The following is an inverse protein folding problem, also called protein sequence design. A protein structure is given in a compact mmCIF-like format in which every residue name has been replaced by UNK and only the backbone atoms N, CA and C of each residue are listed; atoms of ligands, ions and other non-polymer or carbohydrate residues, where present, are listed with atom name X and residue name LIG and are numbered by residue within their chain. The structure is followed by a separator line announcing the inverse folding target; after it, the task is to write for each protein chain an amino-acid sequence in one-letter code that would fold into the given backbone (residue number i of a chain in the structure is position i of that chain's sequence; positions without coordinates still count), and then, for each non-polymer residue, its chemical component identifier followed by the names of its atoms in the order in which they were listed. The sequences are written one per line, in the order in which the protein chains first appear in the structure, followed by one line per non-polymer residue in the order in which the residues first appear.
data_IF_180457550152
#
_entry.id   IF_180457550152
#
_cell.length_a   1.000
_cell.length_b   1.000
_cell.length_c   1.000
_cell.angle_alpha   90.00
_cell.angle_beta   90.00
_cell.angle_gamma   90.00
#
_symmetry.space_group_name_H-M   'P 1'
#
loop_
_entity.id
_entity.type
_entity.pdbx_description
1 polymer ?
#
# COMPACT_ATOMS: atom_id res chain seq x y z
N UNK A 1 21.66 1.51 0.74
CA UNK A 1 20.49 0.80 0.35
C UNK A 1 19.85 -0.08 1.41
N UNK A 2 20.29 -0.70 2.37
CA UNK A 2 20.32 -1.30 3.38
C UNK A 2 19.09 -0.41 4.63
N UNK A 3 20.25 0.55 4.95
CA UNK A 3 19.43 1.59 5.90
C UNK A 3 18.30 2.21 5.81
N UNK A 4 18.18 2.45 4.10
CA UNK A 4 16.65 2.84 3.61
C UNK A 4 15.86 1.81 3.65
N UNK A 5 15.97 0.86 3.32
CA UNK A 5 15.00 -0.12 3.34
C UNK A 5 14.44 -0.62 4.69
N UNK A 6 15.57 -0.91 5.98
CA UNK A 6 15.30 -0.96 7.31
C UNK A 6 14.52 0.25 7.29
N UNK A 7 14.83 1.61 7.48
CA UNK A 7 13.92 2.45 7.67
C UNK A 7 12.93 2.19 7.34
N UNK A 8 12.36 2.26 6.24
CA UNK A 8 10.71 2.01 5.45
C UNK A 8 9.96 0.85 6.24
N UNK A 9 10.81 -0.37 6.34
CA UNK A 9 9.68 -1.37 7.08
C UNK A 9 9.50 -0.88 8.40
N UNK A 10 10.92 -0.27 9.44
CA UNK A 10 10.12 0.05 10.16
C UNK A 10 8.93 1.24 10.57
N UNK A 11 9.42 2.21 9.77
CA UNK A 11 8.02 3.59 9.47
C UNK A 11 6.67 2.60 8.88
N UNK A 12 6.44 1.52 8.67
CA UNK A 12 5.42 0.74 7.48
C UNK A 12 5.01 0.18 8.77
N UNK A 13 5.46 -0.72 9.51
CA UNK A 13 5.27 -1.42 10.66
C UNK A 13 4.57 -0.41 11.63
N UNK A 14 5.49 0.72 11.68
CA UNK A 14 4.38 1.74 12.90
C UNK A 14 3.26 2.14 12.34
N UNK A 15 3.51 2.74 10.83
CA UNK A 15 2.34 3.25 10.60
C UNK A 15 0.77 2.43 10.87
N UNK A 16 0.85 0.90 10.55
CA UNK A 16 -0.16 -0.09 10.18
C UNK A 16 -0.58 0.01 11.44
N UNK A 17 0.18 -0.28 12.56
CA UNK A 17 -0.10 -0.88 14.00
C UNK A 17 -0.79 0.42 14.04
N UNK A 18 -0.39 1.63 13.84
CA UNK A 18 -1.23 2.83 14.41
C UNK A 18 -2.41 2.98 14.09
N UNK A 19 -2.27 2.67 12.35
CA UNK A 19 -3.70 2.27 11.71
C UNK A 19 -4.32 1.65 12.03
N UNK A 20 -4.28 0.49 12.44
CA UNK A 20 -5.05 -0.48 13.04
C UNK A 20 -5.57 -0.35 14.53
N UNK A 21 -5.19 0.56 15.16
CA UNK A 21 -5.42 1.18 16.67
C UNK A 21 -6.42 2.04 16.41
N UNK A 22 -6.05 2.97 15.34
CA UNK A 22 -7.59 4.44 14.94
C UNK A 22 -8.49 3.68 14.21
N UNK A 23 -7.96 2.63 13.22
CA UNK A 23 -9.53 1.65 13.34
C UNK A 23 -10.68 1.62 14.12
N UNK A 24 -10.53 1.73 15.60
CA UNK A 24 -11.42 1.32 16.87
C UNK A 24 -11.77 2.42 16.81
N UNK A 25 -11.82 3.64 16.15
CA UNK A 25 -12.26 5.08 15.82
C UNK A 25 -12.80 5.44 14.97
N UNK A 26 -13.10 4.28 14.08
CA UNK A 26 -13.50 4.50 12.55
C UNK A 26 -13.00 5.99 11.71
N UNK A 27 -13.11 6.98 11.87
CA UNK A 27 -12.94 8.25 11.39
C UNK A 27 -11.09 8.08 11.23
N UNK A 28 -10.58 7.96 12.17
CA UNK A 28 -9.29 8.41 12.29
C UNK A 28 -8.26 6.93 11.99
N UNK A 29 -8.92 5.97 11.75
CA UNK A 29 -8.47 5.12 10.91
C UNK A 29 -7.97 4.83 9.27
N UNK A 30 -9.28 5.23 8.80
CA UNK A 30 -9.16 5.77 7.48
C UNK A 30 -8.60 7.12 6.78
N UNK A 31 -8.39 7.93 7.90
CA UNK A 31 -7.17 8.74 7.57
C UNK A 31 -5.97 8.17 7.90
N UNK A 32 -5.38 7.30 8.85
CA UNK A 32 -4.30 6.46 8.98
C UNK A 32 -4.14 5.82 7.54
N UNK A 33 -5.17 5.35 7.11
CA UNK A 33 -4.99 4.64 5.67
C UNK A 33 -4.52 4.94 4.69
N UNK A 34 -4.92 6.86 4.35
CA UNK A 34 -4.78 7.52 3.15
C UNK A 34 -3.43 7.38 3.63
N UNK A 35 -2.50 8.01 4.79
CA UNK A 35 -1.50 8.47 5.30
C UNK A 35 -0.66 7.15 5.01
N UNK A 36 -0.39 6.05 5.42
CA UNK A 36 0.10 5.17 4.74
C UNK A 36 0.33 4.74 3.32
N UNK A 37 -1.13 5.12 2.59
CA UNK A 37 -1.18 4.83 1.03
C UNK A 37 0.25 5.89 0.45
N UNK A 38 0.04 7.18 1.03
CA UNK A 38 1.07 7.71 0.51
C UNK A 38 2.25 7.57 0.82
N UNK A 39 2.56 7.28 2.06
CA UNK A 39 4.54 6.57 2.20
C UNK A 39 4.22 5.61 1.55
N UNK A 40 3.32 4.54 1.23
CA UNK A 40 3.88 3.27 0.26
C UNK A 40 4.04 3.84 -1.65
N UNK A 41 3.24 4.49 -2.12
CA UNK A 41 3.27 5.71 -2.88
C UNK A 41 4.75 6.38 -2.78
N UNK A 42 5.35 6.61 -1.87
CA UNK A 42 6.80 7.37 -1.34
C UNK A 42 7.69 7.11 -1.36
N UNK A 43 7.59 5.72 -0.65
CA UNK A 43 8.27 4.53 -0.50
C UNK A 43 8.59 3.67 -1.95
N UNK A 44 7.60 3.20 -2.41
CA UNK A 44 7.86 2.77 -3.81
C UNK A 44 8.53 3.62 -4.67
N UNK A 45 8.41 4.39 -5.17
CA UNK A 45 8.73 5.47 -5.89
C UNK A 45 10.31 5.94 -5.73
N UNK A 46 10.88 5.68 -4.55
CA UNK A 46 12.21 5.34 -4.19
C UNK A 46 12.94 4.54 -4.27
N UNK A 47 12.25 2.97 -4.17
CA UNK A 47 12.54 1.56 -4.47
C UNK A 47 12.66 1.40 -6.18
N UNK A 48 12.00 2.43 -7.19
CA UNK A 48 11.83 2.05 -7.95
C UNK A 48 12.67 3.11 -8.58
N UNK A 49 13.55 3.89 -8.40
CA UNK A 49 14.48 5.25 -8.73
C UNK A 49 15.87 3.91 -8.33
N UNK A 50 15.89 2.74 -7.14
CA UNK A 50 16.93 2.18 -7.14
C UNK A 50 16.61 0.65 -7.53
N UNK A 51 15.98 0.75 -8.96
CA UNK A 51 15.87 -0.26 -9.82
C UNK A 51 17.18 -1.56 -9.74
N UNK A 52 18.50 -1.17 -10.29
CA UNK A 52 19.90 -1.43 -10.76
C UNK A 52 19.79 -2.08 -9.22
N UNK A 53 19.55 -1.88 -8.21
CA UNK A 53 20.20 -2.57 -6.98
C UNK A 53 18.69 -3.70 -6.59
N UNK A 54 18.04 -3.89 -6.90
CA UNK A 54 16.86 -4.87 -6.81
C UNK A 54 17.34 -6.13 -7.14
N UNK A 55 17.14 -7.11 -6.76
CA UNK A 55 17.19 -8.26 -7.63
C UNK A 55 15.99 -8.72 -8.73
N UNK A 56 15.78 -9.68 -9.19
CA UNK A 56 14.90 -9.72 -10.22
C UNK A 56 13.46 -9.72 -9.46
N UNK A 57 14.01 -11.28 -8.14
CA UNK A 57 12.67 -11.32 -7.62
C UNK A 57 11.57 -9.76 -7.07
N UNK A 58 12.35 -9.17 -6.30
CA UNK A 58 12.23 -7.66 -5.61
C UNK A 58 11.24 -6.85 -6.92
N UNK A 59 12.09 -6.92 -7.87
CA UNK A 59 11.41 -6.02 -9.16
C UNK A 59 9.98 -6.38 -9.85
N UNK A 60 9.96 -8.09 -9.83
CA UNK A 60 8.87 -8.26 -9.93
C UNK A 60 7.44 -8.43 -9.22
N UNK A 61 8.07 -8.49 -7.86
CA UNK A 61 6.96 -7.68 -6.81
C UNK A 61 6.50 -6.03 -6.60
N UNK A 62 7.53 -5.85 -7.02
CA UNK A 62 7.01 -3.88 -7.16
C UNK A 62 6.20 -3.60 -8.58
N UNK A 63 6.56 -4.40 -9.96
CA UNK A 63 6.00 -4.03 -10.69
C UNK A 63 4.44 -4.66 -10.72
N UNK A 64 4.30 -5.94 -10.02
CA UNK A 64 3.00 -5.94 -9.81
C UNK A 64 2.40 -5.49 -8.88
N UNK A 65 3.08 -5.06 -7.42
CA UNK A 65 2.37 -4.03 -6.74
C UNK A 65 1.70 -2.66 -7.89
N UNK A 66 2.75 -2.16 -8.59
CA UNK A 66 2.50 -1.02 -9.46
C UNK A 66 1.12 -1.47 -10.17
N UNK A 67 1.41 -2.68 -10.72
CA UNK A 67 0.03 -2.98 -11.63
C UNK A 67 -1.45 -2.99 -10.91
N UNK A 68 -1.12 -3.67 -9.62
CA UNK A 68 -2.42 -3.53 -8.67
C UNK A 68 -2.83 -1.98 -8.67
N UNK A 69 -1.96 -1.26 -7.72
CA UNK A 69 -2.03 -0.41 -8.00
C UNK A 69 -2.89 0.73 -8.80
N UNK A 70 -1.77 0.92 -10.34
CA UNK A 70 -3.28 1.58 -10.95
C UNK A 70 -4.52 1.00 -11.70
N UNK A 71 -4.86 -0.18 -11.44
CA UNK A 71 -6.05 -1.21 -11.68
C UNK A 71 -7.14 -0.78 -10.34
N UNK A 72 -6.41 -1.07 -9.95
CA UNK A 72 -7.06 -0.63 -8.24
C UNK A 72 -7.86 1.31 -8.36
N UNK A 73 -7.00 2.41 -8.90
CA UNK A 73 -7.13 3.85 -9.16
C UNK A 73 -8.42 3.91 -10.63
N UNK A 74 -7.86 2.69 -11.67
CA UNK A 74 -8.73 3.10 -12.60
C UNK A 74 -9.83 2.59 -12.44
N UNK A 75 -10.04 1.33 -11.52
CA UNK A 75 -11.43 0.56 -11.54
C UNK A 75 -12.27 1.80 -10.53
N UNK A 76 -11.66 2.26 -9.29
CA UNK A 76 -12.05 3.47 -8.39
C UNK A 76 -13.01 4.71 -9.00
N UNK A 77 -11.76 5.22 -10.04
CA UNK A 77 -12.15 6.35 -10.74
C UNK A 77 -13.17 5.60 -11.70
N UNK A 78 -13.81 4.77 -12.44
CA UNK A 78 -14.46 4.48 -13.06
C UNK A 78 -15.58 4.21 -12.74
N UNK A 79 -15.77 3.85 -11.33
CA UNK A 79 -16.96 3.13 -10.60
C UNK A 79 -17.46 4.82 -9.97
N UNK A 80 -16.89 5.35 -9.97
CA UNK A 80 -17.13 6.70 -9.28
C UNK A 80 -17.43 7.99 -10.68
N UNK A 81 -16.93 7.79 -11.72
CA UNK A 81 -17.67 8.74 -12.72
C UNK A 81 -19.02 7.84 -13.43
N UNK A 82 -19.31 6.76 -13.03
CA UNK A 82 -20.63 6.47 -13.57
C UNK A 82 -21.14 6.13 -12.10
N UNK A 83 -21.47 6.65 -11.04
CA UNK A 83 -21.72 6.65 -9.64
C UNK A 83 -22.08 5.34 -9.52
N UNK A 84 -21.70 3.87 -9.53
CA UNK A 84 -21.77 3.17 -9.48
C UNK A 84 -21.69 2.48 -7.92
N UNK A 85 -21.53 3.52 -6.97
CA UNK A 85 -21.51 3.55 -5.35
C UNK A 85 -22.26 3.89 -4.49
N UNK A 86 -23.45 4.64 -5.05
CA UNK A 86 -24.13 5.54 -4.51
C UNK A 86 -25.51 4.83 -3.57
N UNK A 87 -25.33 3.11 -3.81
CA UNK A 87 -25.97 3.18 -2.43
C UNK A 87 -25.96 1.44 -1.92
N UNK A 88 -24.62 0.89 -1.91
CA UNK A 88 -23.78 -0.32 -1.82
C UNK A 88 -23.27 -0.76 -0.69
N UNK A 89 -23.45 -0.57 0.45
CA UNK A 89 -22.66 -1.01 1.41
C UNK A 89 -21.49 -1.90 1.16
N UNK A 90 -21.97 -3.14 0.71
CA UNK A 90 -20.90 -3.98 0.45
C UNK A 90 -19.57 -2.89 -0.76
N UNK A 91 -19.89 -2.72 -1.87
CA UNK A 91 -19.00 -1.72 -3.00
C UNK A 91 -18.17 -0.90 -1.96
N UNK A 92 -18.70 -0.23 -1.38
CA UNK A 92 -18.15 0.77 -0.14
C UNK A 92 -16.92 -0.06 0.45
N UNK A 93 -17.43 -1.03 1.27
CA UNK A 93 -16.51 -1.84 2.24
C UNK A 93 -15.47 -2.35 1.52
N UNK A 94 -15.59 -2.93 -0.13
CA UNK A 94 -14.72 -3.58 -0.80
C UNK A 94 -14.06 -2.64 -1.12
N UNK A 95 -14.18 -1.33 -2.05
CA UNK A 95 -13.87 -0.58 -2.66
C UNK A 95 -12.72 0.09 -1.77
N UNK A 96 -12.91 0.73 -0.49
CA UNK A 96 -12.58 1.39 0.53
C UNK A 96 -11.80 1.06 1.16
N UNK A 97 -11.84 -0.05 2.17
CA UNK A 97 -11.55 -1.05 3.14
C UNK A 97 -10.59 -2.09 3.04
N UNK A 98 -11.42 -3.11 2.26
CA UNK A 98 -10.48 -4.34 2.35
C UNK A 98 -9.81 -4.14 1.10
N UNK A 99 -9.79 -3.47 -0.40
CA UNK A 99 -8.71 -3.63 -1.32
C UNK A 99 -7.53 -2.11 -1.31
N UNK A 100 -7.39 -1.24 -0.28
CA UNK A 100 -6.81 -0.71 -0.02
C UNK A 100 -5.90 -1.46 1.27
N UNK A 101 -6.32 -1.87 2.57
CA UNK A 101 -5.53 -2.80 3.52
C UNK A 101 -5.00 -4.17 2.48
N UNK A 102 -5.31 -4.37 1.65
CA UNK A 102 -4.89 -5.51 1.02
C UNK A 102 -3.27 -5.19 0.38
N UNK A 103 -3.71 -4.39 -0.64
CA UNK A 103 -2.47 -3.28 -1.27
C UNK A 103 -1.63 -2.93 -0.34
N UNK A 104 -1.94 -2.30 1.10
CA UNK A 104 -1.15 -2.37 2.37
C UNK A 104 -0.12 -3.31 2.42
N UNK A 105 -0.90 -4.28 3.15
CA UNK A 105 0.13 -5.65 3.94
C UNK A 105 0.84 -6.35 2.63
N UNK A 106 0.18 -6.68 1.10
CA UNK A 106 1.44 -6.70 0.09
C UNK A 106 2.30 -5.82 0.23
N UNK A 107 2.72 -5.15 -0.13
CA UNK A 107 3.71 -3.74 0.15
C UNK A 107 4.23 -3.85 1.79
N UNK A 108 3.66 -4.19 2.42
CA UNK A 108 4.54 -4.62 3.94
C UNK A 108 5.07 -5.48 3.95
N UNK A 109 4.43 -7.06 3.07
CA UNK A 109 5.62 -8.04 2.66
C UNK A 109 6.49 -7.79 1.31
N UNK A 110 6.44 -7.21 0.50
CA UNK A 110 7.54 -6.32 -0.25
C UNK A 110 8.72 -6.07 0.63
N UNK A 111 8.79 -5.32 1.59
CA UNK A 111 9.55 -4.48 2.21
C UNK A 111 10.42 -5.47 3.36
N UNK A 112 9.34 -6.14 4.04
CA UNK A 112 9.84 -7.57 4.95
C UNK A 112 10.77 -8.38 4.28
N UNK A 113 10.12 -8.42 2.77
CA UNK A 113 11.25 -9.62 1.86
C UNK A 113 12.49 -9.02 1.92
N UNK A 114 12.47 -8.02 1.32
CA UNK A 114 13.68 -6.63 0.72
C UNK A 114 14.55 -6.73 1.82
N UNK A 115 14.36 -6.49 2.93
CA UNK A 115 15.03 -6.60 4.52
C UNK A 115 15.43 -7.60 5.00
N UNK A 116 15.22 -8.62 4.54
CA UNK A 116 15.86 -10.72 4.91
C UNK A 116 16.07 -10.66 3.65
N UNK A 117 16.33 -9.97 2.44
CA UNK A 117 17.27 -10.73 1.42
C UNK A 117 18.94 -9.82 1.80
N UNK A 118 18.87 -8.82 2.63
CA UNK A 118 19.83 -7.57 2.63
C UNK A 118 21.15 -8.17 3.83
N UNK A 119 20.00 -8.83 4.83
CA UNK A 119 20.74 -8.99 6.18
C UNK A 119 21.59 -10.24 5.91
#
# INVERSE_FOLDING_TARGET
MENIIKIFTYINRFLMITMFILFLTIYLGFCMEFVLGLFHMGSSLVLALLWEKLDETARRHLLKYWTLLFLYIFSYLIIIHFELLEDNQVSILFGVVVIPMSLALYYSFILENLKKRML
#
